data_IF_773217733254
#
_entry.id   IF_773217733254
#
_cell.length_a   1.000
_cell.length_b   1.000
_cell.length_c   1.000
_cell.angle_alpha   90.00
_cell.angle_beta   90.00
_cell.angle_gamma   90.00
#
_symmetry.space_group_name_H-M   'P 1'
#
loop_
_entity.id
_entity.type
_entity.pdbx_description
1 polymer ?
#
# COMPACT_ATOMS: atom_id res chain seq x y z
N UNK A 1 13.42 12.36 0.38
CA UNK A 1 13.59 10.50 0.47
C UNK A 1 12.29 10.14 0.01
N UNK A 2 12.55 9.81 -1.37
CA UNK A 2 11.34 9.00 -2.27
C UNK A 2 10.92 7.95 -1.90
N UNK A 3 10.54 6.91 -2.32
CA UNK A 3 9.45 5.71 -1.93
C UNK A 3 10.64 4.58 -2.82
N UNK A 4 11.29 3.69 -1.67
CA UNK A 4 12.06 2.52 -2.07
C UNK A 4 11.27 1.08 -2.33
N UNK A 5 11.52 0.52 -3.25
CA UNK A 5 10.99 -1.12 -3.85
C UNK A 5 11.79 -1.79 -4.10
N UNK A 6 11.97 -3.10 -3.20
CA UNK A 6 12.46 -4.07 -3.68
C UNK A 6 11.40 -5.25 -4.58
N UNK A 7 11.59 -6.02 -5.32
CA UNK A 7 10.72 -7.36 -5.62
C UNK A 7 11.12 -8.50 -5.02
N UNK A 8 10.48 -8.81 -4.90
CA UNK A 8 10.77 -10.27 -3.98
C UNK A 8 10.75 -11.18 -4.86
N UNK A 9 10.62 -12.61 -4.63
CA UNK A 9 10.09 -14.07 -5.45
C UNK A 9 9.01 -14.03 -5.69
N UNK A 10 8.27 -13.57 -4.41
CA UNK A 10 6.47 -13.31 -4.37
C UNK A 10 5.99 -12.14 -4.86
N UNK A 11 6.13 -11.17 -5.12
CA UNK A 11 6.03 -9.78 -5.20
C UNK A 11 6.92 -8.56 -5.26
N UNK A 12 6.21 -7.49 -4.13
CA UNK A 12 7.26 -6.13 -3.95
C UNK A 12 7.38 -5.64 -2.52
N UNK A 13 8.00 -5.29 -2.12
CA UNK A 13 8.03 -4.23 -0.63
C UNK A 13 8.60 -2.98 -1.06
N UNK A 14 7.42 -1.87 -0.89
CA UNK A 14 7.54 -0.69 -0.95
C UNK A 14 7.62 0.12 0.85
N UNK A 15 8.95 0.70 0.43
CA UNK A 15 9.02 1.67 2.05
C UNK A 15 8.54 3.12 1.75
N UNK A 16 7.93 3.67 2.04
CA UNK A 16 7.37 4.95 2.48
C UNK A 16 8.52 5.87 2.86
N UNK A 17 9.20 7.02 2.70
CA UNK A 17 9.32 7.94 3.17
C UNK A 17 8.83 8.45 4.63
N UNK A 18 9.83 8.75 5.89
CA UNK A 18 9.17 9.43 6.89
C UNK A 18 8.13 10.45 6.90
N UNK A 19 7.90 11.26 5.25
CA UNK A 19 7.25 12.86 5.37
C UNK A 19 6.62 12.10 3.59
N UNK A 20 5.48 11.60 3.06
CA UNK A 20 4.94 11.82 2.16
C UNK A 20 3.92 13.09 1.88
N UNK A 21 4.59 13.86 1.15
CA UNK A 21 4.05 14.96 0.53
C UNK A 21 4.53 15.30 -0.78
N UNK A 22 3.73 13.87 -0.59
CA UNK A 22 3.70 14.16 -2.38
C UNK A 22 2.44 14.74 -3.35
N UNK A 23 2.63 15.22 -4.54
CA UNK A 23 2.39 16.31 -5.40
C UNK A 23 1.52 15.81 -6.62
N UNK A 24 0.60 15.88 -7.57
CA UNK A 24 0.25 14.82 -8.49
C UNK A 24 1.40 14.91 -9.25
N UNK A 25 1.90 15.81 -9.92
CA UNK A 25 3.41 16.18 -10.46
C UNK A 25 4.14 14.52 -10.04
N UNK A 26 4.48 14.41 -9.05
CA UNK A 26 5.32 13.23 -8.64
C UNK A 26 5.03 11.71 -9.06
N UNK A 27 3.42 11.58 -9.44
CA UNK A 27 3.07 10.36 -10.26
C UNK A 27 2.87 9.08 -9.35
N UNK A 28 2.59 9.38 -8.20
CA UNK A 28 2.55 8.16 -6.60
C UNK A 28 1.74 7.13 -7.34
N UNK A 29 0.49 7.69 -8.00
CA UNK A 29 -0.54 7.09 -7.96
C UNK A 29 -0.49 5.83 -9.56
N UNK A 30 0.10 6.39 -10.41
CA UNK A 30 1.09 6.13 -11.64
C UNK A 30 2.13 5.02 -11.10
N UNK A 31 2.89 4.80 -10.64
CA UNK A 31 4.03 3.84 -10.05
C UNK A 31 3.09 3.00 -9.22
N UNK A 32 2.54 3.26 -8.32
CA UNK A 32 1.75 2.30 -7.35
C UNK A 32 1.08 1.04 -8.72
N UNK A 33 0.12 1.84 -9.42
CA UNK A 33 -0.75 1.35 -10.39
C UNK A 33 0.28 0.46 -11.54
N UNK A 34 1.45 0.60 -11.42
CA UNK A 34 2.42 -0.08 -12.27
C UNK A 34 2.98 -1.20 -11.18
N UNK A 35 3.29 -1.13 -10.35
CA UNK A 35 3.74 -1.60 -9.49
C UNK A 35 2.71 -2.85 -9.29
N UNK A 36 1.45 -3.02 -8.79
CA UNK A 36 0.55 -3.74 -8.74
C UNK A 36 0.82 -4.64 -10.19
N UNK A 37 0.53 -4.42 -11.55
CA UNK A 37 -0.10 -4.71 -12.52
C UNK A 37 1.51 -5.74 -13.13
N UNK A 38 3.07 -5.26 -12.52
CA UNK A 38 3.61 -5.95 -12.29
C UNK A 38 3.87 -7.06 -12.17
N UNK A 39 3.19 -7.22 -10.44
CA UNK A 39 3.06 -8.24 -9.64
C UNK A 39 2.35 -9.23 -10.28
N UNK A 40 1.17 -8.66 -10.94
CA UNK A 40 -0.11 -9.32 -11.18
C UNK A 40 0.29 -10.37 -12.17
N UNK A 41 2.03 -10.15 -12.97
CA UNK A 41 2.32 -10.92 -13.79
C UNK A 41 2.97 -11.80 -13.38
N UNK A 42 3.32 -12.10 -12.33
CA UNK A 42 3.87 -13.70 -11.46
C UNK A 42 3.35 -14.34 -11.62
N UNK A 43 4.21 -15.46 -12.06
CA UNK A 43 3.40 -16.53 -12.59
C UNK A 43 3.07 -17.52 -11.02
N UNK A 44 3.15 -17.19 -9.85
CA UNK A 44 2.82 -17.35 -8.42
C UNK A 44 1.44 -17.32 -7.65
N UNK A 45 1.19 -18.72 -7.30
CA UNK A 45 -0.50 -18.45 -6.40
C UNK A 45 0.02 -17.86 -5.18
N UNK A 46 0.65 -17.02 -4.43
CA UNK A 46 0.81 -16.04 -3.69
C UNK A 46 1.29 -15.36 -3.96
N UNK A 47 1.22 -14.33 -4.98
CA UNK A 47 1.75 -12.95 -5.37
C UNK A 47 0.81 -11.96 -3.78
N UNK A 48 2.42 -10.94 -3.49
CA UNK A 48 1.63 -9.74 -2.17
C UNK A 48 2.81 -8.87 -2.93
N UNK A 49 1.88 -7.85 -1.90
CA UNK A 49 2.73 -6.71 -2.25
C UNK A 49 2.77 -5.98 -0.90
N UNK A 50 3.33 -5.57 -0.14
CA UNK A 50 3.79 -4.66 1.28
C UNK A 50 4.12 -3.23 0.80
N UNK A 51 3.09 -2.56 1.51
CA UNK A 51 3.77 -1.47 1.62
C UNK A 51 3.81 -1.10 3.57
N UNK A 52 5.30 -0.78 3.15
CA UNK A 52 5.53 -0.60 4.93
C UNK A 52 5.78 1.21 5.10
N UNK A 53 4.67 1.40 5.90
CA UNK A 53 4.66 2.85 6.35
C UNK A 53 5.05 2.60 7.54
N UNK A 54 6.46 1.79 8.29
CA UNK A 54 6.79 1.48 9.54
C UNK A 54 7.83 2.89 10.39
N UNK A 55 8.30 3.56 8.99
CA UNK A 55 9.07 4.64 9.47
C UNK A 55 8.84 5.87 8.71
N UNK A 56 6.93 5.90 8.25
CA UNK A 56 6.58 6.90 7.89
C UNK A 56 5.83 7.78 9.10
N UNK A 57 5.97 8.91 9.31
CA UNK A 57 5.75 9.93 9.93
C UNK A 57 3.97 10.54 9.59
N UNK A 58 4.51 10.97 8.59
CA UNK A 58 3.55 12.16 7.79
C UNK A 58 2.49 11.38 6.42
N UNK A 59 1.39 10.69 6.20
CA UNK A 59 0.79 11.06 4.95
C UNK A 59 0.09 12.15 4.47
N UNK A 60 0.30 12.94 3.27
CA UNK A 60 -0.47 14.18 2.92
C UNK A 60 -1.79 13.76 2.43
N UNK A 61 -2.92 14.20 2.30
CA UNK A 61 -4.78 13.77 1.56
C UNK A 61 -4.02 13.13 0.44
N UNK A 62 -3.54 13.59 -0.85
CA UNK A 62 -3.13 13.17 -1.92
C UNK A 62 -2.49 11.82 -2.02
N UNK A 63 -1.22 11.74 -1.14
CA UNK A 63 -0.87 10.25 -0.92
C UNK A 63 -1.92 9.27 -0.32
N UNK A 64 -2.92 10.03 0.93
CA UNK A 64 -3.93 8.84 1.43
C UNK A 64 -5.22 8.33 0.52
N UNK A 65 -5.26 9.32 -0.18
CA UNK A 65 -6.26 8.79 -1.94
C UNK A 65 -5.80 8.14 -3.09
N UNK A 66 -4.02 8.21 -2.93
CA UNK A 66 -3.82 7.60 -4.00
C UNK A 66 -3.73 5.77 -3.38
N UNK A 67 -3.13 5.97 -2.22
CA UNK A 67 -2.93 4.45 -1.21
C UNK A 67 -4.54 4.19 -1.78
N UNK A 68 -5.68 4.85 -0.68
CA UNK A 68 -6.71 4.20 -0.93
C UNK A 68 -7.65 3.80 -2.28
N UNK A 69 -7.32 4.00 -3.47
CA UNK A 69 -7.46 3.96 -4.80
C UNK A 69 -6.63 2.30 -5.18
N UNK A 70 -5.70 2.17 -4.66
CA UNK A 70 -5.01 1.08 -4.94
C UNK A 70 -5.79 -0.21 -3.96
N UNK A 71 -5.61 -0.04 -2.78
CA UNK A 71 -7.16 -0.77 -1.74
C UNK A 71 -8.35 -1.30 -3.05
N UNK A 72 -8.58 -0.44 -2.96
CA UNK A 72 -10.38 -0.62 -4.00
C UNK A 72 -9.86 -1.30 -4.99
N UNK A 73 -8.55 -0.65 -6.06
CA UNK A 73 -8.32 -2.30 -6.78
C UNK A 73 -7.90 -3.27 -7.17
N UNK A 74 -7.36 -3.38 -5.31
CA UNK A 74 -6.74 -4.91 -5.34
C UNK A 74 -8.10 -5.75 -4.55
N UNK A 75 -9.07 -4.88 -4.02
CA UNK A 75 -10.25 -5.42 -3.53
C UNK A 75 -11.23 -5.82 -4.99
N UNK A 76 -11.63 -5.11 -5.87
CA UNK A 76 -11.73 -5.60 -7.14
C UNK A 76 -11.56 -6.23 -8.03
N UNK A 77 -10.04 -6.41 -8.27
CA UNK A 77 -9.52 -7.33 -8.86
C UNK A 77 -8.84 -8.36 -7.93
N UNK A 78 -8.97 -9.41 -7.91
CA UNK A 78 -8.27 -10.60 -7.24
C UNK A 78 -6.97 -10.89 -8.25
N UNK A 79 -6.03 -10.95 -7.21
CA UNK A 79 -4.17 -11.72 -8.21
C UNK A 79 -3.63 -11.60 -7.15
N UNK A 80 -3.68 -10.54 -6.19
CA UNK A 80 -2.23 -10.23 -5.57
C UNK A 80 -3.11 -9.58 -3.83
N UNK A 81 -2.19 -10.40 -2.98
CA UNK A 81 -2.59 -9.76 -1.52
C UNK A 81 -1.74 -8.69 -1.27
N UNK A 82 -2.45 -7.27 -0.59
CA UNK A 82 -1.43 -6.57 -0.21
C UNK A 82 -2.21 -6.15 1.12
N UNK A 83 -0.67 -6.07 1.77
CA UNK A 83 -0.33 -5.21 3.36
C UNK A 83 0.22 -4.51 3.85
N UNK A 84 -0.19 -3.53 4.40
CA UNK A 84 -0.58 -2.28 5.23
C UNK A 84 0.12 -2.89 6.46
N UNK A 85 1.67 -2.17 6.43
CA UNK A 85 2.37 -2.39 7.32
C UNK A 85 2.58 -1.20 8.43
N UNK A 86 2.40 -0.70 9.72
CA UNK A 86 2.32 -0.04 10.17
C UNK A 86 2.94 -0.41 11.33
N UNK A 87 4.28 1.27 11.67
CA UNK A 87 4.40 1.10 13.77
C UNK A 87 4.49 2.51 14.23
N UNK A 88 4.31 2.09 15.50
CA UNK A 88 3.73 3.27 16.51
C UNK A 88 2.46 4.17 15.82
N UNK A 89 2.63 5.46 16.27
CA UNK A 89 1.04 6.10 16.54
C UNK A 89 0.80 6.90 15.77
N UNK A 90 2.02 7.48 14.94
CA UNK A 90 2.29 8.96 13.96
C UNK A 90 0.89 8.97 12.41
N UNK A 91 0.66 7.48 12.50
CA UNK A 91 -0.41 7.63 11.74
C UNK A 91 -1.48 6.72 11.67
N UNK A 92 -1.82 6.70 13.13
CA UNK A 92 -2.62 6.36 13.85
C UNK A 92 -4.49 6.58 13.29
N UNK A 93 -4.10 7.37 12.46
CA UNK A 93 -5.70 8.14 12.07
C UNK A 93 -5.88 7.39 10.81
N UNK A 94 -4.66 7.63 9.74
CA UNK A 94 -4.48 6.98 8.62
C UNK A 94 -5.09 5.48 8.25
N UNK A 95 -4.08 4.49 9.47
CA UNK A 95 -4.68 3.08 9.92
C UNK A 95 -5.97 2.85 10.24
N UNK A 96 -6.70 3.76 10.93
CA UNK A 96 -8.16 3.63 11.23
C UNK A 96 -8.72 3.80 10.04
N UNK A 97 -8.73 4.68 9.44
CA UNK A 97 -9.02 4.92 7.77
C UNK A 97 -9.05 3.74 7.11
N UNK A 98 -7.66 3.27 7.00
CA UNK A 98 -7.75 2.12 6.28
C UNK A 98 -8.61 0.74 6.63
N UNK A 99 -8.70 0.67 8.03
CA UNK A 99 -9.43 -0.40 9.25
C UNK A 99 -10.69 -0.03 8.05
N UNK A 100 -11.10 1.04 8.33
CA UNK A 100 -12.48 1.17 7.90
C UNK A 100 -13.05 0.84 6.74
N UNK A 101 -12.48 1.60 5.55
CA UNK A 101 -12.37 1.10 4.34
C UNK A 101 -12.56 -0.63 4.23
N UNK A 102 -11.64 -1.21 4.40
CA UNK A 102 -11.40 -2.51 4.27
C UNK A 102 -12.68 -3.49 4.92
N UNK A 103 -13.24 -2.77 5.72
CA UNK A 103 -14.28 -3.19 7.10
C UNK A 103 -16.07 -2.71 6.08
N UNK A 104 -15.60 -2.71 5.26
CA UNK A 104 -17.09 -2.15 3.76
C UNK A 104 -16.75 -3.23 2.45
N UNK A 105 -15.85 -4.37 2.66
CA UNK A 105 -15.41 -5.07 1.83
C UNK A 105 -15.62 -6.45 2.17
N UNK A 106 -15.82 -7.36 1.95
CA UNK A 106 -15.91 -8.80 1.98
C UNK A 106 -14.32 -10.04 1.04
N UNK A 107 -13.65 -8.51 0.41
CA UNK A 107 -12.74 -9.10 0.27
C UNK A 107 -11.59 -9.49 1.46
N UNK A 108 -10.39 -10.17 1.35
CA UNK A 108 -9.81 -10.79 2.03
C UNK A 108 -8.30 -10.62 0.87
N UNK A 109 -8.43 -9.65 -0.03
CA UNK A 109 -6.83 -9.55 -0.36
C UNK A 109 -6.17 -8.66 -0.35
N UNK A 110 -6.79 -7.69 1.04
CA UNK A 110 -5.68 -6.33 1.73
C UNK A 110 -6.01 -6.88 3.31
N UNK A 111 -4.73 -6.71 3.66
CA UNK A 111 -4.61 -6.91 5.20
C UNK A 111 -3.58 -5.98 5.66
N UNK A 112 -3.71 -5.59 7.54
CA UNK A 112 -3.27 -4.05 7.77
C UNK A 112 -2.79 -5.17 9.34
N UNK A 113 -0.90 -4.87 8.98
CA UNK A 113 -0.57 -5.21 9.82
C UNK A 113 0.42 -4.74 10.82
N UNK A 114 0.29 -4.21 12.08
CA UNK A 114 0.84 -3.84 13.05
C UNK A 114 2.08 -4.49 13.55
N UNK A 115 3.44 -4.05 13.27
CA UNK A 115 4.30 -4.32 13.92
C UNK A 115 4.81 -4.15 15.15
N UNK A 116 5.22 -4.44 16.14
CA UNK A 116 6.16 -3.91 17.32
C UNK A 116 6.82 -3.61 17.45
#
# INVERSE_FOLDING_TARGET
MSVDFNFTEKGAVLRFPPYMRTRVEDGLKELLQTIVSSVREISTENRSIEFDFTNTLVVNPYSANSIFEIIEDVQTNNGVYLVLSFRGKHLKDFEIAVRKLLSRSDSKSVNVRKRK
#
